data_IF_189249712525
#
_entry.id   IF_189249712525
#
_cell.length_a   1.000
_cell.length_b   1.000
_cell.length_c   1.000
_cell.angle_alpha   90.00
_cell.angle_beta   90.00
_cell.angle_gamma   90.00
#
_symmetry.space_group_name_H-M   'P 1'
#
loop_
_entity.id
_entity.type
_entity.pdbx_description
1 polymer ?
#
# COMPACT_ATOMS: atom_id res chain seq x y z
N UNK A 1 7.65 -37.34 -22.12
CA UNK A 1 6.83 -36.16 -21.19
C UNK A 1 6.46 -36.53 -19.90
N UNK A 2 6.71 -35.31 -19.28
CA UNK A 2 5.77 -35.67 -17.57
C UNK A 2 4.37 -35.73 -17.83
N UNK A 3 3.73 -36.48 -17.46
CA UNK A 3 1.98 -36.63 -17.54
C UNK A 3 1.50 -35.48 -17.31
N UNK A 4 0.50 -34.69 -17.79
CA UNK A 4 -0.21 -33.39 -17.62
C UNK A 4 -0.74 -33.63 -16.54
N UNK A 5 -0.51 -32.74 -15.50
CA UNK A 5 -1.24 -32.67 -13.71
C UNK A 5 -2.69 -32.88 -13.86
N UNK A 6 -3.49 -32.80 -15.35
CA UNK A 6 -5.09 -33.25 -15.38
C UNK A 6 -5.20 -34.51 -15.55
N UNK A 7 -4.26 -35.57 -15.81
CA UNK A 7 -4.33 -36.49 -16.71
C UNK A 7 -4.27 -37.83 -15.11
N UNK A 8 -3.76 -36.84 -14.39
CA UNK A 8 -3.40 -37.59 -12.52
C UNK A 8 -4.84 -37.05 -11.90
N UNK A 9 -5.60 -36.09 -12.33
CA UNK A 9 -6.80 -36.30 -11.18
C UNK A 9 -7.73 -36.61 -11.12
N UNK A 10 -8.24 -37.60 -10.35
CA UNK A 10 -9.12 -38.78 -10.12
C UNK A 10 -10.94 -38.09 -9.97
N UNK A 11 -11.09 -37.07 -9.89
CA UNK A 11 -12.18 -35.96 -9.66
C UNK A 11 -11.27 -34.25 -9.79
N UNK A 12 -12.36 -33.10 -10.73
CA UNK A 12 -11.91 -32.36 -10.54
C UNK A 12 -12.84 -31.32 -11.68
N UNK A 13 -13.46 -30.24 -11.40
CA UNK A 13 -14.24 -29.64 -12.12
C UNK A 13 -13.77 -27.95 -12.28
N UNK A 14 -14.04 -27.38 -13.59
CA UNK A 14 -12.97 -26.09 -14.13
C UNK A 14 -14.29 -24.79 -12.68
N UNK A 15 -13.55 -24.25 -12.34
CA UNK A 15 -14.03 -23.09 -11.22
C UNK A 15 -14.96 -22.52 -11.88
N UNK A 16 -15.89 -21.94 -11.44
CA UNK A 16 -17.22 -21.36 -11.96
C UNK A 16 -17.55 -19.85 -11.48
N UNK A 17 -17.82 -18.93 -11.92
CA UNK A 17 -18.22 -17.81 -11.05
C UNK A 17 -19.63 -17.87 -10.77
N UNK A 18 -20.30 -18.48 -10.69
CA UNK A 18 -21.62 -18.85 -10.18
C UNK A 18 -21.67 -20.64 -10.06
N UNK A 19 -20.96 -21.22 -8.81
CA UNK A 19 -20.45 -22.44 -8.19
C UNK A 19 -22.05 -23.05 -7.75
N UNK A 20 -22.22 -24.29 -8.71
CA UNK A 20 -23.24 -25.34 -7.67
C UNK A 20 -23.32 -26.01 -6.68
N UNK A 21 -22.88 -25.39 -5.52
CA UNK A 21 -22.38 -26.15 -4.54
C UNK A 21 -23.29 -25.59 -3.09
N UNK A 22 -23.94 -26.40 -2.47
CA UNK A 22 -24.55 -26.20 -1.28
C UNK A 22 -24.50 -25.16 -0.62
N UNK A 23 -25.58 -24.68 0.09
CA UNK A 23 -25.46 -23.05 0.76
C UNK A 23 -24.73 -22.91 1.79
N UNK A 24 -24.37 -24.36 2.41
CA UNK A 24 -23.20 -24.00 3.74
C UNK A 24 -21.93 -24.54 3.02
N UNK A 25 -21.82 -24.72 2.02
CA UNK A 25 -20.17 -24.13 1.51
C UNK A 25 -19.61 -23.26 0.68
N UNK A 26 -19.63 -22.39 2.00
CA UNK A 26 -19.62 -20.74 1.57
C UNK A 26 -17.85 -20.93 1.07
N UNK A 27 -16.86 -21.43 1.45
CA UNK A 27 -15.53 -21.65 1.18
C UNK A 27 -15.37 -22.11 -0.24
N UNK A 28 -16.03 -23.36 -0.38
CA UNK A 28 -16.11 -23.38 -1.95
C UNK A 28 -16.63 -22.87 -2.96
N UNK A 29 -17.60 -21.64 -2.52
CA UNK A 29 -17.67 -20.96 -3.49
C UNK A 29 -16.92 -20.03 -3.66
N UNK A 30 -16.45 -19.18 -2.62
CA UNK A 30 -15.45 -17.97 -2.44
C UNK A 30 -14.55 -18.45 -3.27
N UNK A 31 -13.72 -19.57 -3.22
CA UNK A 31 -12.98 -20.22 -3.96
C UNK A 31 -12.92 -20.82 -5.30
N UNK A 32 -13.97 -20.76 -5.48
CA UNK A 32 -14.60 -21.05 -6.93
C UNK A 32 -14.98 -19.44 -7.69
N UNK A 33 -15.55 -19.06 -7.16
CA UNK A 33 -15.40 -17.66 -8.01
C UNK A 33 -14.57 -16.81 -8.14
N UNK A 34 -13.15 -16.93 -7.03
CA UNK A 34 -11.91 -16.03 -7.16
C UNK A 34 -11.10 -17.31 -8.48
N UNK A 35 -10.92 -18.14 -8.31
CA UNK A 35 -10.26 -19.03 -9.05
C UNK A 35 -10.90 -19.15 -10.70
N UNK A 36 -12.21 -18.41 -10.94
CA UNK A 36 -12.82 -18.82 -12.00
C UNK A 36 -12.64 -16.99 -12.39
N UNK A 37 -12.19 -16.00 -11.83
CA UNK A 37 -11.85 -14.85 -11.78
C UNK A 37 -10.60 -15.01 -12.07
N UNK A 38 -10.13 -15.32 -11.93
CA UNK A 38 -8.59 -15.71 -12.74
C UNK A 38 -8.37 -16.18 -13.60
N UNK A 39 -9.06 -16.84 -14.48
CA UNK A 39 -9.42 -17.19 -15.71
C UNK A 39 -9.71 -16.39 -16.71
N UNK A 40 -10.64 -15.50 -16.03
CA UNK A 40 -11.24 -14.70 -17.12
C UNK A 40 -10.68 -13.37 -16.74
N UNK A 41 -9.84 -12.54 -15.97
CA UNK A 41 -9.24 -11.18 -15.72
C UNK A 41 -7.73 -11.85 -15.43
N UNK A 42 -7.09 -12.09 -16.66
CA UNK A 42 -5.62 -12.30 -16.79
C UNK A 42 -4.57 -11.20 -16.20
N UNK A 43 -5.26 -9.96 -15.63
CA UNK A 43 -4.64 -8.99 -14.85
C UNK A 43 -4.35 -9.27 -13.75
N UNK A 44 -5.68 -9.01 -13.32
CA UNK A 44 -5.97 -9.91 -11.62
C UNK A 44 -5.10 -10.86 -11.33
N UNK A 45 -5.05 -12.11 -12.20
CA UNK A 45 -4.68 -13.46 -11.75
C UNK A 45 -2.80 -12.70 -12.09
N UNK A 46 -2.32 -12.13 -12.91
CA UNK A 46 -1.17 -11.83 -13.19
C UNK A 46 -0.78 -11.23 -11.58
N UNK A 47 -1.34 -10.40 -11.19
CA UNK A 47 -1.24 -9.49 -10.41
C UNK A 47 -0.87 -10.00 -9.16
N UNK A 48 -1.78 -10.67 -8.62
CA UNK A 48 -2.29 -11.90 -7.67
C UNK A 48 -0.62 -12.83 -7.34
N UNK A 49 -0.84 -13.45 -8.86
CA UNK A 49 -0.01 -14.48 -8.68
C UNK A 49 1.53 -14.42 -9.12
N UNK A 50 1.56 -13.43 -9.81
CA UNK A 50 3.70 -12.54 -9.49
C UNK A 50 3.89 -12.75 -8.16
N UNK A 51 2.87 -12.64 -6.71
CA UNK A 51 3.45 -12.53 -5.54
C UNK A 51 4.12 -14.22 -5.28
N UNK A 52 3.31 -15.25 -5.68
CA UNK A 52 3.44 -16.12 -5.64
C UNK A 52 4.78 -16.85 -6.50
N UNK A 53 5.49 -16.32 -7.11
CA UNK A 53 6.82 -16.61 -8.03
C UNK A 53 5.96 -17.56 -9.28
N UNK A 54 4.79 -17.41 -9.06
CA UNK A 54 4.34 -18.06 -10.39
C UNK A 54 4.42 -17.13 -12.28
N UNK A 55 4.45 -17.99 -13.08
CA UNK A 55 5.18 -17.21 -14.35
C UNK A 55 4.08 -16.36 -14.96
N UNK A 56 4.48 -15.04 -15.15
CA UNK A 56 4.14 -14.26 -15.95
C UNK A 56 4.07 -13.14 -16.71
N UNK A 57 3.78 -13.85 -17.71
CA UNK A 57 4.10 -13.73 -19.31
C UNK A 57 2.52 -13.68 -19.92
N UNK A 58 2.99 -12.81 -21.52
CA UNK A 58 1.42 -12.08 -22.16
C UNK A 58 0.36 -13.35 -22.84
N UNK A 59 1.65 -14.47 -23.03
CA UNK A 59 0.75 -15.79 -23.61
C UNK A 59 1.08 -16.55 -23.13
N UNK A 60 0.58 -16.55 -21.23
CA UNK A 60 0.08 -17.46 -20.03
C UNK A 60 -1.32 -17.53 -20.22
N UNK A 61 -1.87 -19.28 -20.42
CA UNK A 61 -3.09 -19.88 -20.32
C UNK A 61 -3.15 -20.10 -18.69
N UNK A 62 -4.34 -20.04 -18.26
CA UNK A 62 -4.69 -19.48 -16.66
C UNK A 62 -6.05 -21.03 -16.89
N UNK A 63 -5.53 -21.60 -16.16
CA UNK A 63 -7.12 -22.78 -15.93
C UNK A 63 -6.55 -23.26 -14.45
N UNK A 64 -7.88 -22.93 -14.13
CA UNK A 64 -8.47 -23.67 -12.46
C UNK A 64 -9.58 -24.10 -12.51
N UNK A 65 -9.24 -25.28 -11.92
CA UNK A 65 -10.24 -26.65 -10.95
C UNK A 65 -10.85 -26.38 -9.42
N UNK A 66 -11.82 -26.50 -9.36
CA UNK A 66 -12.52 -26.92 -7.80
C UNK A 66 -12.49 -28.48 -7.29
N UNK A 67 -12.69 -28.69 -6.27
CA UNK A 67 -12.94 -30.27 -6.38
C UNK A 67 -11.82 -31.48 -6.42
N UNK A 68 -10.95 -31.09 -6.35
CA UNK A 68 -9.30 -31.59 -6.89
C UNK A 68 -9.55 -33.12 -5.79
N UNK A 69 -9.30 -34.03 -6.41
CA UNK A 69 -8.57 -35.82 -6.08
C UNK A 69 -7.97 -35.69 -7.32
N UNK A 70 -6.79 -36.93 -5.85
CA UNK A 70 -5.80 -37.12 -7.09
C UNK A 70 -6.04 -38.66 -7.41
N UNK A 71 -5.66 -39.88 -8.56
CA UNK A 71 -5.56 -40.93 -8.54
C UNK A 71 -4.15 -41.20 -7.96
N UNK A 72 -4.15 -42.60 -6.98
CA UNK A 72 -3.08 -43.05 -6.53
C UNK A 72 -3.13 -42.61 -4.81
N UNK A 73 -4.19 -41.86 -4.21
CA UNK A 73 -4.00 -40.83 -3.22
C UNK A 73 -4.36 -42.38 -2.05
N UNK A 74 -3.33 -42.19 -1.08
CA UNK A 74 -3.17 -43.68 -0.13
C UNK A 74 -4.97 -43.73 0.43
N UNK A 75 -5.31 -45.04 0.41
CA UNK A 75 -6.61 -45.02 0.67
C UNK A 75 -7.59 -44.32 1.76
N UNK A 76 -6.78 -44.29 2.84
CA UNK A 76 -7.18 -43.50 4.26
C UNK A 76 -7.00 -42.00 4.12
N UNK A 77 -6.27 -41.21 3.34
CA UNK A 77 -6.15 -40.08 3.68
C UNK A 77 -7.32 -39.27 2.05
N UNK A 78 -8.50 -38.88 2.63
CA UNK A 78 -9.19 -38.84 1.83
C UNK A 78 -8.79 -36.74 1.20
N UNK A 79 -7.80 -36.60 1.29
CA UNK A 79 -7.27 -34.99 1.03
C UNK A 79 -7.61 -34.40 -0.33
N UNK A 80 -8.62 -33.35 -0.03
CA UNK A 80 -9.54 -32.92 -1.11
C UNK A 80 -9.00 -31.33 -1.30
N UNK A 81 -7.90 -30.81 -1.49
CA UNK A 81 -8.05 -29.17 -1.60
C UNK A 81 -9.33 -29.22 -2.42
N UNK A 82 -9.41 -27.47 -1.56
CA UNK A 82 -10.44 -26.51 -2.44
C UNK A 82 -10.36 -26.42 -4.29
N UNK A 83 -8.84 -26.62 -4.32
CA UNK A 83 -9.04 -25.96 -5.74
C UNK A 83 -7.18 -26.54 -6.40
N UNK A 84 -7.41 -26.33 -7.70
CA UNK A 84 -5.84 -26.32 -8.05
C UNK A 84 -6.01 -25.32 -9.46
N UNK A 85 -4.38 -24.77 -9.36
CA UNK A 85 -4.43 -23.39 -10.47
C UNK A 85 -3.16 -24.23 -11.33
N UNK A 86 -3.51 -24.62 -12.77
CA UNK A 86 -2.40 -24.73 -13.28
C UNK A 86 -2.10 -22.98 -14.53
N UNK A 87 -1.11 -23.19 -14.57
CA UNK A 87 -0.51 -21.54 -15.71
C UNK A 87 0.32 -22.34 -16.71
N UNK A 88 0.20 -22.12 -17.71
CA UNK A 88 0.83 -22.81 -18.96
C UNK A 88 1.61 -21.80 -19.75
N UNK A 89 2.72 -21.62 -19.85
CA UNK A 89 3.24 -20.85 -20.89
C UNK A 89 4.06 -21.78 -22.34
N UNK A 90 3.49 -22.35 -22.86
CA UNK A 90 4.45 -23.05 -24.20
C UNK A 90 4.28 -24.36 -23.81
N UNK A 91 5.61 -24.69 -23.46
CA UNK A 91 5.54 -26.34 -23.04
C UNK A 91 6.11 -26.29 -21.27
N UNK A 92 6.50 -25.16 -21.00
CA UNK A 92 6.45 -25.29 -19.38
C UNK A 92 4.80 -25.15 -18.20
N UNK A 93 5.12 -25.81 -17.78
CA UNK A 93 3.87 -25.59 -16.78
C UNK A 93 3.75 -25.39 -15.30
N UNK A 94 3.69 -24.32 -14.78
CA UNK A 94 3.67 -24.50 -13.02
C UNK A 94 1.97 -24.58 -12.69
N UNK A 95 1.79 -25.14 -11.52
CA UNK A 95 0.74 -25.78 -10.62
C UNK A 95 1.21 -25.37 -8.96
N UNK A 96 -0.05 -25.14 -8.75
CA UNK A 96 -0.91 -24.73 -7.07
C UNK A 96 -1.78 -25.51 -6.60
N UNK A 97 -1.58 -26.01 -5.32
CA UNK A 97 -2.66 -26.21 -5.00
C UNK A 97 -3.37 -25.15 -4.39
N UNK A 98 -4.69 -24.77 -3.87
CA UNK A 98 -5.44 -23.91 -3.00
C UNK A 98 -6.05 -24.68 -2.23
N UNK A 99 -5.90 -23.95 -0.92
CA UNK A 99 -6.71 -24.88 0.36
C UNK A 99 -7.42 -23.06 1.12
N UNK A 100 -8.46 -23.61 1.34
CA UNK A 100 -9.26 -21.77 1.71
C UNK A 100 -9.68 -22.44 3.01
N UNK A 101 -9.98 -21.21 3.81
CA UNK A 101 -10.92 -21.17 5.00
C UNK A 101 -11.39 -19.49 5.19
N UNK A 102 -12.98 -19.54 5.48
CA UNK A 102 -13.78 -18.61 5.97
C UNK A 102 -13.77 -18.04 7.24
N UNK A 103 -14.25 -17.08 7.83
CA UNK A 103 -14.92 -16.52 8.57
C UNK A 103 -13.55 -16.85 9.88
N UNK A 104 -14.05 -17.56 11.08
CA UNK A 104 -13.19 -17.96 12.51
C UNK A 104 -12.56 -19.37 12.12
N UNK A 105 -12.18 -20.14 11.15
CA UNK A 105 -11.99 -20.95 11.17
C UNK A 105 -10.10 -20.81 10.71
N UNK A 106 -9.69 -21.08 11.61
CA UNK A 106 -8.34 -21.55 11.53
C UNK A 106 -7.56 -22.87 10.65
N UNK A 107 -6.57 -22.26 9.87
CA UNK A 107 -5.82 -23.14 8.57
C UNK A 107 -4.70 -24.05 9.93
N UNK A 108 -5.04 -25.44 9.67
CA UNK A 108 -4.57 -26.73 10.70
C UNK A 108 -3.40 -26.94 9.85
N UNK A 109 -2.74 -26.88 10.92
CA UNK A 109 -0.63 -27.65 10.97
C UNK A 109 -1.19 -29.05 9.59
N UNK A 110 -1.49 -29.99 10.59
CA UNK A 110 -1.78 -31.09 9.73
C UNK A 110 -2.29 -31.39 8.68
N UNK A 111 -3.48 -30.66 7.90
CA UNK A 111 -4.14 -29.84 6.90
C UNK A 111 -3.07 -30.11 5.67
N UNK A 112 -2.32 -28.54 6.27
CA UNK A 112 -1.52 -27.92 5.22
C UNK A 112 -0.02 -28.81 4.86
N UNK A 113 0.51 -29.77 5.62
CA UNK A 113 1.41 -30.60 6.02
C UNK A 113 1.04 -31.76 5.01
N UNK A 114 -0.44 -32.61 5.12
CA UNK A 114 -0.99 -33.72 4.19
C UNK A 114 -0.97 -32.62 2.69
N UNK A 115 -1.24 -31.43 2.62
CA UNK A 115 -0.99 -31.23 0.84
C UNK A 115 -0.35 -30.67 0.51
N UNK A 116 0.80 -30.15 1.34
CA UNK A 116 2.27 -30.28 0.56
C UNK A 116 2.77 -31.76 0.22
N UNK A 117 2.75 -32.78 0.95
CA UNK A 117 3.04 -34.18 0.85
C UNK A 117 2.13 -34.94 -0.49
N UNK A 118 1.02 -34.23 -0.51
CA UNK A 118 0.26 -34.51 -1.87
C UNK A 118 0.62 -33.90 -2.99
N UNK A 119 1.40 -32.45 -2.72
CA UNK A 119 1.89 -31.37 -3.84
C UNK A 119 2.56 -31.97 -4.20
N UNK A 120 3.97 -32.90 -3.16
CA UNK A 120 4.97 -33.66 -3.45
C UNK A 120 5.12 -34.44 -4.38
N UNK A 121 4.32 -35.58 -4.05
CA UNK A 121 3.59 -37.01 -4.79
C UNK A 121 3.12 -36.73 -5.82
N UNK A 122 2.60 -35.31 -6.02
CA UNK A 122 2.06 -35.18 -7.73
C UNK A 122 3.02 -33.74 -8.20
N UNK A 123 4.12 -33.79 -8.04
CA UNK A 123 5.07 -32.95 -8.46
C UNK A 123 4.41 -31.75 -8.86
N UNK A 124 3.67 -31.20 -8.36
CA UNK A 124 2.83 -29.68 -7.84
C UNK A 124 4.20 -28.81 -7.62
N UNK A 125 3.95 -27.58 -7.72
CA UNK A 125 5.36 -26.57 -7.61
C UNK A 125 4.70 -26.13 -5.97
N UNK A 126 3.64 -25.63 -6.04
CA UNK A 126 3.21 -24.33 -5.03
C UNK A 126 1.94 -25.24 -4.22
N UNK A 127 1.76 -24.92 -2.58
CA UNK A 127 0.16 -24.72 -1.58
C UNK A 127 0.39 -23.43 -1.64
N UNK A 128 -0.99 -22.68 -2.40
CA UNK A 128 -1.79 -21.37 -2.15
C UNK A 128 -2.81 -21.61 -0.95
N UNK A 129 -2.13 -21.32 0.49
CA UNK A 129 -3.64 -21.12 1.34
C UNK A 129 -4.29 -19.70 1.52
N UNK A 130 -5.55 -19.49 1.35
CA UNK A 130 -6.76 -18.30 1.84
C UNK A 130 -6.93 -18.23 2.59
N UNK A 131 -7.22 -17.68 3.66
CA UNK A 131 -7.88 -17.37 4.71
C UNK A 131 -8.42 -15.69 5.22
N UNK A 132 -8.88 -15.60 6.51
CA UNK A 132 -8.80 -14.55 7.05
C UNK A 132 -7.62 -14.08 8.05
N UNK A 133 -6.52 -15.36 8.39
CA UNK A 133 -5.69 -14.78 8.91
C UNK A 133 -4.86 -13.61 8.38
N UNK A 134 -3.68 -13.32 9.34
CA UNK A 134 -2.91 -12.16 8.54
C UNK A 134 -1.64 -12.93 8.24
N UNK A 135 -1.36 -12.02 6.81
CA UNK A 135 0.02 -12.21 5.92
C UNK A 135 0.13 -10.66 5.83
N UNK A 136 1.24 -10.44 6.43
CA UNK A 136 2.23 -9.73 5.39
C UNK A 136 2.37 -9.38 4.11
N UNK A 137 3.26 -10.54 3.70
CA UNK A 137 3.83 -11.17 2.71
C UNK A 137 3.01 -12.82 1.95
N UNK A 138 3.43 -13.18 0.75
CA UNK A 138 2.48 -14.57 0.81
C UNK A 138 3.48 -15.40 0.90
N UNK A 139 4.71 -15.01 1.72
CA UNK A 139 5.98 -16.07 2.16
C UNK A 139 5.82 -16.00 3.62
N UNK A 140 5.23 -15.37 4.35
CA UNK A 140 4.94 -15.92 5.53
C UNK A 140 3.76 -16.04 5.63
N UNK A 141 3.70 -17.74 6.58
CA UNK A 141 2.86 -18.27 6.56
C UNK A 141 2.31 -18.35 8.11
N UNK A 142 0.85 -18.23 8.25
CA UNK A 142 0.74 -17.99 9.32
C UNK A 142 0.69 -19.32 10.03
N UNK A 143 0.61 -20.26 9.83
CA UNK A 143 1.38 -21.91 10.42
C UNK A 143 2.44 -22.15 10.00
N UNK A 144 3.32 -22.38 11.39
CA UNK A 144 4.57 -23.21 11.31
C UNK A 144 4.33 -24.69 10.45
N UNK A 145 5.28 -24.99 9.35
CA UNK A 145 5.32 -25.95 9.07
C UNK A 145 6.75 -26.64 9.19
N UNK A 146 6.61 -28.29 8.67
CA UNK A 146 8.50 -28.55 8.88
C UNK A 146 8.93 -27.91 7.92
N UNK A 147 9.95 -27.33 7.60
CA UNK A 147 11.24 -27.22 6.47
C UNK A 147 11.05 -27.92 5.72
N UNK A 148 11.47 -29.36 6.17
CA UNK A 148 11.80 -30.62 5.89
C UNK A 148 10.69 -30.85 4.51
N UNK A 149 9.13 -30.89 4.57
CA UNK A 149 8.10 -30.36 3.64
C UNK A 149 8.17 -29.48 2.41
N UNK A 150 9.16 -28.14 3.05
CA UNK A 150 8.96 -27.44 1.96
C UNK A 150 10.01 -27.27 0.95
N UNK A 151 11.12 -28.47 0.78
CA UNK A 151 12.26 -28.53 0.02
C UNK A 151 11.47 -28.73 -1.36
N UNK A 152 10.98 -29.43 -1.60
CA UNK A 152 9.92 -29.35 -3.15
C UNK A 152 8.74 -28.84 -3.66
N UNK A 153 8.21 -28.22 -2.20
CA UNK A 153 7.05 -27.22 -2.88
C UNK A 153 7.10 -26.26 -1.75
N UNK A 154 6.24 -25.20 -2.47
CA UNK A 154 6.55 -23.79 -1.96
C UNK A 154 5.37 -23.51 -1.69
N UNK A 155 5.20 -22.29 -0.33
CA UNK A 155 3.88 -22.88 0.87
C UNK A 155 3.70 -21.03 0.68
N UNK A 156 2.59 -20.82 0.42
CA UNK A 156 2.46 -18.95 0.05
C UNK A 156 0.97 -19.41 0.63
N UNK A 157 0.66 -18.05 1.40
CA UNK A 157 -0.23 -17.42 1.97
C UNK A 157 -1.19 -16.49 1.72
N UNK A 158 -2.58 -16.25 1.09
CA UNK A 158 -3.48 -14.73 1.15
C UNK A 158 -4.16 -14.39 1.95
N UNK A 159 -4.49 -13.44 2.47
CA UNK A 159 -5.66 -13.14 3.46
C UNK A 159 -6.61 -12.38 2.36
N UNK A 160 -7.90 -13.01 2.55
CA UNK A 160 -9.24 -12.64 1.45
C UNK A 160 -9.17 -11.39 1.36
N UNK A 161 -9.25 -10.25 2.44
CA UNK A 161 -9.16 -8.92 2.08
C UNK A 161 -7.44 -8.26 1.42
N UNK A 162 -6.71 -9.03 1.40
CA UNK A 162 -5.72 -9.07 0.12
C UNK A 162 -5.78 -8.85 -0.97
N UNK A 163 -6.57 -9.47 -1.50
CA UNK A 163 -7.11 -10.77 -2.99
C UNK A 163 -8.52 -9.22 -3.35
N UNK A 164 -9.02 -8.97 -2.22
CA UNK A 164 -10.22 -7.85 -2.37
C UNK A 164 -9.64 -6.58 -2.92
N UNK A 165 -8.40 -6.26 -1.63
CA UNK A 165 -7.50 -5.12 -2.42
C UNK A 165 -6.59 -5.35 -3.28
N UNK A 166 -6.50 -5.92 -3.81
CA UNK A 166 -5.87 -6.32 -5.43
C UNK A 166 -7.18 -5.67 -6.43
N UNK A 167 -8.30 -6.43 -6.68
CA UNK A 167 -9.15 -6.53 -7.21
C UNK A 167 -9.73 -5.00 -7.46
N UNK A 168 -10.40 -4.26 -5.90
CA UNK A 168 -10.54 -3.13 -6.26
C UNK A 168 -10.10 -2.03 -6.58
N UNK A 169 -8.10 -2.30 -6.29
CA UNK A 169 -7.18 -1.39 -7.00
C UNK A 169 -7.07 -1.43 -8.58
N UNK A 170 -7.50 -2.41 -8.91
CA UNK A 170 -7.08 -2.92 -10.48
C UNK A 170 -8.36 -2.01 -11.68
N UNK A 171 -9.81 -2.89 -10.78
CA UNK A 171 -10.80 -1.95 -10.85
C UNK A 171 -10.98 -0.15 -11.37
N UNK A 172 -10.56 0.14 -9.45
CA UNK A 172 -10.43 1.35 -9.92
C UNK A 172 -8.97 2.58 -10.83
N UNK A 173 -8.16 1.77 -11.01
CA UNK A 173 -7.32 1.98 -11.77
C UNK A 173 -7.62 2.65 -13.44
N UNK A 174 -8.52 1.72 -13.66
CA UNK A 174 -8.64 1.66 -15.04
C UNK A 174 -8.00 0.56 -15.82
N UNK A 175 -7.23 -0.17 -15.15
CA UNK A 175 -6.05 -0.84 -15.79
C UNK A 175 -6.22 -1.82 -16.68
N UNK A 176 -7.61 -2.00 -16.70
CA UNK A 176 -8.63 -3.64 -17.22
C UNK A 176 -9.04 -2.74 -18.79
N UNK A 177 -8.40 -2.95 -19.74
CA UNK A 177 -9.11 -2.37 -20.91
C UNK A 177 -10.44 -2.97 -21.23
N UNK A 178 -10.52 -4.43 -21.44
CA UNK A 178 -11.95 -5.20 -21.39
C UNK A 178 -13.21 -4.74 -20.47
N UNK A 179 -14.17 -3.84 -21.06
CA UNK A 179 -15.26 -3.85 -19.79
C UNK A 179 -16.07 -4.95 -18.90
N UNK A 180 -16.00 -6.04 -20.01
CA UNK A 180 -16.90 -7.25 -18.89
C UNK A 180 -15.28 -7.88 -18.09
N UNK A 181 -14.44 -7.84 -18.60
CA UNK A 181 -13.42 -7.89 -17.46
C UNK A 181 -13.84 -7.81 -16.18
N UNK A 182 -13.89 -6.24 -16.62
CA UNK A 182 -14.16 -5.06 -15.46
C UNK A 182 -15.12 -5.44 -14.41
N UNK A 183 -16.46 -5.46 -15.49
CA UNK A 183 -17.65 -5.57 -14.78
C UNK A 183 -17.45 -6.98 -13.63
N UNK A 184 -16.62 -8.37 -14.53
CA UNK A 184 -16.31 -9.37 -13.57
C UNK A 184 -16.11 -9.25 -12.02
N UNK A 185 -14.63 -8.51 -12.60
CA UNK A 185 -13.78 -8.57 -11.15
C UNK A 185 -14.62 -7.41 -10.12
N UNK A 186 -15.38 -6.48 -10.84
CA UNK A 186 -16.24 -5.34 -10.15
C UNK A 186 -17.34 -6.32 -9.22
N UNK A 187 -17.90 -7.58 -9.92
CA UNK A 187 -18.57 -8.29 -9.27
C UNK A 187 -18.10 -9.71 -7.97
N UNK A 188 -16.91 -10.15 -8.59
CA UNK A 188 -16.39 -10.03 -7.19
C UNK A 188 -15.83 -9.59 -6.36
N UNK A 189 -15.93 -8.09 -6.35
CA UNK A 189 -15.33 -7.71 -4.90
C UNK A 189 -16.74 -7.35 -4.51
N UNK A 190 -18.01 -7.19 -4.98
CA UNK A 190 -19.28 -7.15 -4.39
C UNK A 190 -19.78 -8.27 -3.50
N UNK A 191 -19.15 -9.88 -4.46
CA UNK A 191 -19.83 -10.80 -3.67
C UNK A 191 -18.52 -10.89 -2.31
N UNK A 192 -17.20 -10.53 -2.29
CA UNK A 192 -16.24 -11.23 -1.16
C UNK A 192 -17.03 -9.92 -0.25
N UNK A 193 -17.42 -8.55 -0.58
CA UNK A 193 -17.61 -6.81 0.44
C UNK A 193 -18.62 -8.14 1.32
N UNK A 194 -19.93 -8.58 0.62
CA UNK A 194 -21.24 -9.22 0.82
C UNK A 194 -20.65 -9.97 2.94
N UNK A 195 -21.43 -9.86 3.79
CA UNK A 195 -21.44 -10.20 5.17
C UNK A 195 -21.62 -11.79 4.80
N UNK A 196 -22.37 -12.10 4.02
CA UNK A 196 -23.02 -13.54 3.67
C UNK A 196 -21.98 -14.21 3.33
N UNK A 197 -20.86 -13.91 2.30
CA UNK A 197 -19.76 -14.44 2.13
C UNK A 197 -18.48 -15.55 2.69
N UNK A 198 -18.13 -14.81 4.14
CA UNK A 198 -17.90 -15.45 5.29
C UNK A 198 -16.19 -14.46 5.17
N UNK A 199 -15.66 -13.57 3.97
CA UNK A 199 -14.90 -13.29 4.29
C UNK A 199 -15.38 -11.85 4.94
N UNK A 200 -14.31 -11.78 6.11
CA UNK A 200 -14.26 -10.79 7.01
C UNK A 200 -13.97 -9.54 6.77
N UNK A 201 -14.29 -8.03 7.28
CA UNK A 201 -13.26 -6.99 7.19
C UNK A 201 -12.63 -7.27 8.57
N UNK A 202 -11.31 -6.40 8.40
CA UNK A 202 -10.39 -6.33 9.57
C UNK A 202 -11.32 -5.91 10.95
N UNK A 203 -11.85 -6.90 11.68
CA UNK A 203 -12.06 -6.75 13.02
C UNK A 203 -11.39 -6.43 14.32
N UNK A 204 -10.39 -6.59 14.22
CA UNK A 204 -9.17 -6.76 15.28
C UNK A 204 -7.94 -6.85 15.05
N UNK A 205 -6.70 -6.34 15.82
CA UNK A 205 -5.48 -6.51 15.82
C UNK A 205 -5.43 -8.12 16.64
N UNK A 206 -3.90 -8.64 16.01
CA UNK A 206 -3.41 -10.00 16.77
C UNK A 206 -3.16 -9.98 18.32
N UNK A 207 -3.36 -11.12 18.68
CA UNK A 207 -3.36 -11.46 20.38
C UNK A 207 -2.36 -10.89 21.10
N UNK A 208 -0.77 -10.88 20.28
CA UNK A 208 -0.01 -10.10 20.43
C UNK A 208 0.10 -8.44 20.47
N UNK A 209 -0.91 -7.64 20.21
CA UNK A 209 -0.97 -6.57 20.23
C UNK A 209 -1.21 -5.95 21.43
N UNK A 210 -1.74 -6.24 22.86
CA UNK A 210 -2.19 -6.40 23.93
C UNK A 210 -0.78 -6.33 24.44
N UNK A 211 -0.05 -7.27 24.42
CA UNK A 211 1.21 -7.18 25.05
C UNK A 211 2.20 -6.63 24.90
N UNK A 212 2.42 -6.35 23.13
CA UNK A 212 3.16 -5.25 22.74
C UNK A 212 2.91 -3.86 22.99
N UNK A 213 1.45 -3.55 23.76
CA UNK A 213 1.12 -2.22 24.02
C UNK A 213 1.57 -2.05 25.08
N UNK A 214 1.30 -2.83 26.06
CA UNK A 214 1.65 -3.09 27.31
C UNK A 214 2.90 -2.87 27.46
N UNK A 215 4.24 -3.96 27.10
CA UNK A 215 5.02 -4.06 27.05
C UNK A 215 5.77 -2.17 27.06
N UNK A 216 5.66 -1.87 25.61
CA UNK A 216 5.90 -0.48 25.60
C UNK A 216 5.58 0.51 26.42
N UNK A 217 4.19 0.36 27.34
CA UNK A 217 3.46 0.95 28.59
C UNK A 217 4.46 0.94 29.77
N UNK A 218 5.11 0.06 30.02
CA UNK A 218 6.37 -0.74 30.92
C UNK A 218 7.76 0.12 30.62
N UNK A 219 7.67 0.65 29.34
CA UNK A 219 9.23 1.24 29.30
C UNK A 219 10.05 0.50 28.86
N UNK A 220 9.92 -1.52 28.38
CA UNK A 220 10.29 -2.37 27.84
C UNK A 220 10.99 -1.95 26.41
N UNK A 221 12.49 -2.54 26.20
CA UNK A 221 12.64 -2.22 24.84
C UNK A 221 11.97 -3.42 23.95
N UNK A 222 11.46 -3.29 23.00
CA UNK A 222 10.88 -4.75 21.63
C UNK A 222 12.13 -4.95 21.33
N UNK A 223 12.06 -6.15 20.73
CA UNK A 223 13.02 -7.12 20.19
C UNK A 223 12.60 -6.74 18.72
N UNK A 224 13.05 -6.21 17.81
CA UNK A 224 12.33 -6.54 16.29
C UNK A 224 12.50 -7.71 15.43
N UNK A 225 13.08 -8.83 16.26
CA UNK A 225 13.00 -9.89 15.45
C UNK A 225 11.97 -11.09 16.32
N UNK A 226 11.29 -10.66 17.12
CA UNK A 226 10.68 -11.40 18.24
C UNK A 226 9.32 -11.46 17.78
N UNK A 227 8.20 -12.52 17.87
CA UNK A 227 6.93 -12.99 17.39
C UNK A 227 6.19 -11.84 17.77
N UNK A 228 6.41 -11.08 18.55
CA UNK A 228 5.09 -10.24 19.23
C UNK A 228 4.90 -9.58 18.35
N UNK A 229 6.41 -8.59 17.83
CA UNK A 229 6.64 -7.45 17.26
C UNK A 229 5.93 -7.83 15.13
N UNK A 230 6.31 -9.05 15.27
CA UNK A 230 6.26 -9.54 13.75
C UNK A 230 4.85 -9.63 13.60
N UNK A 231 4.23 -10.74 14.32
CA UNK A 231 2.64 -10.51 14.43
C UNK A 231 2.15 -9.03 14.03
N UNK A 232 2.46 -7.80 15.56
CA UNK A 232 2.33 -6.67 15.83
C UNK A 232 1.91 -5.77 14.47
N UNK A 233 2.83 -6.00 13.59
CA UNK A 233 3.59 -5.47 12.44
C UNK A 233 2.58 -5.67 11.36
N UNK A 234 2.32 -7.79 11.65
CA UNK A 234 1.47 -7.81 10.27
C UNK A 234 -0.05 -7.61 10.47
N UNK A 235 -0.72 -7.45 12.19
CA UNK A 235 -2.00 -6.47 11.80
C UNK A 235 -1.60 -5.01 11.41
N UNK A 236 -1.07 -4.76 11.71
CA UNK A 236 -0.36 -3.40 10.84
C UNK A 236 -0.77 -2.79 9.56
N UNK A 237 -0.20 -4.15 9.09
CA UNK A 237 -0.16 -3.83 7.21
C UNK A 237 -1.44 -4.36 6.89
N UNK A 238 -2.24 -5.26 7.44
CA UNK A 238 -3.52 -5.43 7.07
C UNK A 238 -4.54 -4.46 7.67
N UNK A 239 -4.35 -3.49 8.77
CA UNK A 239 -4.98 -2.48 9.10
C UNK A 239 -4.58 -1.35 7.52
N UNK A 240 -3.76 -1.06 7.60
CA UNK A 240 -3.12 -0.36 6.51
C UNK A 240 -4.39 -0.81 5.09
N UNK A 241 -4.42 -1.93 4.78
CA UNK A 241 -5.17 -2.65 3.38
C UNK A 241 -6.64 -1.90 3.65
N UNK A 242 -7.01 -2.74 4.87
CA UNK A 242 -8.53 -2.34 5.00
C UNK A 242 -9.03 -0.83 4.84
N UNK A 243 -8.11 -0.28 5.95
CA UNK A 243 -8.37 1.32 5.83
C UNK A 243 -8.13 2.07 4.45
N UNK A 244 -7.21 1.77 3.69
CA UNK A 244 -6.98 2.21 2.08
C UNK A 244 -8.58 1.90 1.21
N UNK A 245 -8.62 0.09 1.41
CA UNK A 245 -10.05 -0.11 0.97
C UNK A 245 -11.06 0.48 1.04
N UNK A 246 -11.84 1.04 2.56
CA UNK A 246 -12.75 1.57 3.12
C UNK A 246 -12.93 2.67 2.64
N UNK A 247 -12.07 3.77 2.26
CA UNK A 247 -11.86 5.01 2.43
C UNK A 247 -11.97 5.27 0.67
N UNK A 248 -11.30 3.75 -0.25
CA UNK A 248 -11.79 3.63 -1.90
C UNK A 248 -12.73 3.52 -1.88
N UNK A 249 -13.48 2.71 -1.36
CA UNK A 249 -14.95 2.70 -1.35
C UNK A 249 -15.40 3.28 -1.33
N UNK A 250 -15.39 4.25 -0.13
CA UNK A 250 -16.67 5.34 -0.17
C UNK A 250 -16.53 6.69 -0.64
N UNK A 251 -14.92 7.26 -1.63
CA UNK A 251 -14.87 8.02 -1.98
C UNK A 251 -14.98 7.58 -3.72
N UNK A 252 -14.90 6.76 -4.02
CA UNK A 252 -15.05 6.52 -5.34
C UNK A 252 -13.73 6.04 -6.24
N UNK A 253 -12.81 6.29 -5.64
CA UNK A 253 -11.35 6.59 -6.02
C UNK A 253 -10.32 6.03 -5.58
N UNK A 254 -9.35 5.54 -6.23
CA UNK A 254 -8.20 3.99 -5.82
C UNK A 254 -7.25 4.90 -4.49
N UNK A 255 -7.43 4.28 -3.18
CA UNK A 255 -6.43 4.84 -2.10
C UNK A 255 -5.33 4.03 -2.19
N UNK A 256 -4.05 4.13 -2.11
CA UNK A 256 -3.27 3.13 -1.89
C UNK A 256 -2.15 3.54 -1.17
N UNK A 257 -1.43 2.65 -0.61
CA UNK A 257 -0.44 3.08 0.42
C UNK A 257 0.79 3.56 -0.17
N UNK A 258 1.20 4.84 0.43
CA UNK A 258 2.50 5.17 -0.46
C UNK A 258 3.75 4.37 -0.11
N UNK A 259 4.42 3.30 -0.46
CA UNK A 259 5.61 2.95 -0.16
C UNK A 259 6.86 3.57 -1.20
N UNK A 260 7.79 4.12 -0.51
CA UNK A 260 9.50 3.94 -1.64
C UNK A 260 9.30 2.66 -2.42
N UNK A 261 10.13 3.34 -3.76
CA UNK A 261 10.18 2.29 -4.50
C UNK A 261 11.30 0.79 -4.20
N UNK A 262 12.06 1.32 -3.58
CA UNK A 262 12.72 -0.30 -2.60
C UNK A 262 11.66 -1.17 -1.83
N UNK A 263 11.05 -0.12 -1.15
CA UNK A 263 9.72 -1.23 -0.34
C UNK A 263 8.71 -1.69 -0.99
N UNK A 264 8.05 -0.95 -2.05
CA UNK A 264 7.19 -1.33 -2.63
C UNK A 264 7.73 -2.32 -3.81
N UNK A 265 8.55 -2.87 -4.20
CA UNK A 265 9.86 -3.86 -5.08
C UNK A 265 9.74 -5.21 -3.91
N UNK A 266 9.91 -5.31 -2.85
CA UNK A 266 10.83 -6.08 -1.66
C UNK A 266 9.81 -5.80 -0.29
N UNK A 267 8.85 -6.75 -0.41
CA UNK A 267 7.91 -6.70 0.20
C UNK A 267 8.71 -7.57 2.23
N UNK A 268 9.28 -7.87 2.11
CA UNK A 268 10.04 -8.64 2.90
C UNK A 268 11.22 -7.64 3.51
N UNK A 269 12.06 -6.65 2.89
CA UNK A 269 11.97 -5.88 3.44
C UNK A 269 11.42 -4.66 4.31
N UNK A 270 10.13 -4.12 3.31
CA UNK A 270 9.59 -3.24 3.80
C UNK A 270 8.66 -4.04 5.29
N UNK A 271 8.55 -4.76 5.25
CA UNK A 271 8.43 -5.69 6.91
C UNK A 271 9.39 -5.60 7.76
N UNK A 272 10.98 -6.04 7.30
CA UNK A 272 12.03 -5.58 8.21
C UNK A 272 11.86 -3.98 8.53
N UNK A 273 12.03 -3.62 7.86
CA UNK A 273 12.49 -2.07 8.54
C UNK A 273 10.78 -1.79 9.45
N UNK A 274 9.98 -1.46 8.54
CA UNK A 274 8.52 -1.44 9.88
C UNK A 274 8.71 -1.88 11.23
N UNK A 275 9.02 -3.41 11.30
CA UNK A 275 9.69 -4.12 12.77
C UNK A 275 10.83 -3.21 13.36
N UNK A 276 11.79 -3.03 12.24
CA UNK A 276 12.79 -2.25 13.13
C UNK A 276 12.53 -0.89 13.56
N UNK A 277 11.79 -0.01 12.44
CA UNK A 277 11.19 0.82 12.63
C UNK A 277 10.43 0.95 14.32
N UNK A 278 9.12 0.11 14.34
CA UNK A 278 8.54 0.00 15.80
C UNK A 278 9.18 -0.33 16.83
N UNK A 279 10.34 -0.89 17.42
CA UNK A 279 10.70 -1.53 18.24
C UNK A 279 12.16 -0.18 18.48
N UNK A 280 12.48 0.74 17.44
CA UNK A 280 13.48 1.98 18.30
C UNK A 280 12.16 3.23 18.23
N UNK A 281 11.04 3.33 17.81
CA UNK A 281 10.31 4.59 17.66
C UNK A 281 8.70 3.92 18.62
N UNK A 282 8.64 3.38 19.04
CA UNK A 282 7.50 2.65 19.80
C UNK A 282 6.54 2.87 19.40
N UNK A 283 6.36 3.43 18.06
CA UNK A 283 5.03 3.90 17.28
C UNK A 283 5.41 3.29 15.73
N UNK A 284 4.27 3.35 14.79
CA UNK A 284 3.75 2.88 13.35
C UNK A 284 3.01 4.12 13.14
N UNK A 285 3.94 4.36 11.42
CA UNK A 285 3.37 5.68 10.55
C UNK A 285 3.37 5.11 9.44
N UNK A 286 2.39 5.50 8.78
CA UNK A 286 2.27 5.42 7.41
C UNK A 286 1.55 6.23 6.49
N UNK A 287 2.17 6.40 5.10
CA UNK A 287 1.27 7.39 4.24
C UNK A 287 0.23 6.67 3.19
N UNK A 288 -0.74 7.43 3.14
CA UNK A 288 -1.54 7.04 2.00
C UNK A 288 -1.67 7.89 0.76
N UNK A 289 -1.59 7.79 -0.20
CA UNK A 289 -2.01 8.32 -1.41
C UNK A 289 -2.99 8.72 -1.89
N UNK A 290 -3.95 9.51 -2.50
CA UNK A 290 -5.09 9.88 -2.37
C UNK A 290 -5.29 10.51 -3.82
N UNK A 291 -5.68 10.31 -4.95
CA UNK A 291 -6.08 10.64 -6.10
C UNK A 291 -6.52 12.61 -5.80
N UNK A 292 -5.73 13.25 -6.72
CA UNK A 292 -6.04 14.57 -6.81
C UNK A 292 -6.46 15.53 -5.15
N UNK A 293 -5.93 14.97 -3.77
CA UNK A 293 -5.41 15.39 -2.70
C UNK A 293 -4.51 16.01 -2.43
N UNK A 294 -5.04 17.08 -1.33
CA UNK A 294 -3.73 18.46 -1.35
C UNK A 294 -2.95 18.16 -0.68
N UNK A 295 -2.36 16.69 -0.55
CA UNK A 295 -1.01 16.12 0.32
C UNK A 295 -1.46 14.86 0.24
N UNK A 296 -0.70 13.65 0.52
CA UNK A 296 -1.08 12.54 1.12
C UNK A 296 -1.41 12.43 3.10
N UNK A 297 -2.40 11.41 2.96
CA UNK A 297 -2.20 11.14 4.78
C UNK A 297 -1.91 10.83 5.40
N UNK A 298 -1.13 10.87 6.72
CA UNK A 298 -0.15 10.17 7.30
C UNK A 298 -0.96 9.66 8.17
N UNK A 299 -1.21 8.52 8.68
CA UNK A 299 -1.73 7.61 9.68
C UNK A 299 -0.45 7.17 10.51
N UNK A 300 -0.49 7.23 11.83
CA UNK A 300 0.60 7.20 13.02
C UNK A 300 -0.30 6.48 14.01
N UNK A 301 -0.01 5.53 15.05
CA UNK A 301 -0.41 5.02 16.19
C UNK A 301 1.03 5.51 17.03
N UNK A 302 1.01 5.72 18.10
CA UNK A 302 1.73 6.00 19.24
C UNK A 302 1.73 4.94 20.36
N UNK A 303 2.47 4.12 20.34
CA UNK A 303 2.41 2.91 21.71
C UNK A 303 2.48 3.78 22.87
N UNK A 304 3.35 4.56 23.09
CA UNK A 304 3.82 5.49 24.25
C UNK A 304 2.66 6.11 24.66
N UNK A 305 2.21 7.08 23.62
CA UNK A 305 1.30 7.97 23.76
C UNK A 305 -0.01 7.28 23.84
N UNK A 306 -0.52 6.03 23.50
CA UNK A 306 -1.70 5.12 23.38
C UNK A 306 -2.68 6.27 22.13
N UNK A 307 -1.77 6.96 21.64
CA UNK A 307 -2.83 7.93 20.65
C UNK A 307 -2.78 7.48 19.31
N UNK A 308 -3.86 7.58 18.45
CA UNK A 308 -3.84 7.68 16.65
C UNK A 308 -3.84 9.04 16.70
N UNK A 309 -3.12 9.10 15.43
CA UNK A 309 -2.84 10.41 14.79
C UNK A 309 -2.88 10.53 13.54
N UNK A 310 -3.73 11.13 13.03
CA UNK A 310 -4.01 11.13 11.38
C UNK A 310 -3.71 12.58 10.93
N UNK A 311 -2.85 12.81 9.95
CA UNK A 311 -2.63 14.18 9.94
C UNK A 311 -2.43 14.72 7.71
N UNK A 312 -2.57 15.79 7.66
CA UNK A 312 -1.90 16.18 6.05
C UNK A 312 -1.28 17.32 6.54
N UNK A 313 0.17 17.21 5.46
CA UNK A 313 1.06 18.41 5.29
C UNK A 313 1.18 18.93 3.92
N UNK A 314 1.01 19.99 4.01
CA UNK A 314 0.87 21.25 3.01
C UNK A 314 2.64 21.81 3.00
N UNK A 315 2.89 22.12 1.83
CA UNK A 315 3.54 23.06 1.46
C UNK A 315 3.41 24.55 1.91
N UNK A 316 3.93 24.98 3.01
CA UNK A 316 3.35 26.54 3.23
C UNK A 316 2.84 27.24 1.02
N UNK A 317 1.66 28.42 1.61
CA UNK A 317 1.56 29.34 0.28
C UNK A 317 3.11 30.23 -0.26
N UNK A 318 3.55 29.84 -0.81
CA UNK A 318 4.17 31.13 -1.60
C UNK A 318 3.71 32.39 -1.83
N UNK A 319 4.61 33.70 -1.91
CA UNK A 319 4.27 34.79 -1.82
C UNK A 319 3.79 35.53 -0.81
N UNK A 320 3.09 35.11 0.79
CA UNK A 320 3.19 35.72 1.75
C UNK A 320 4.15 36.56 2.53
N UNK A 321 3.61 37.70 2.55
CA UNK A 321 5.08 38.23 3.41
C UNK A 321 4.87 38.26 5.23
N UNK A 322 3.99 37.61 5.51
CA UNK A 322 3.65 37.51 7.30
C UNK A 322 3.04 35.72 7.41
N UNK A 323 3.58 35.45 8.09
CA UNK A 323 3.67 34.39 8.96
C UNK A 323 1.71 34.02 9.15
N UNK A 324 1.07 34.86 10.14
CA UNK A 324 -0.15 34.56 9.84
C UNK A 324 -1.25 34.67 8.77
N UNK A 325 -0.05 35.24 7.63
CA UNK A 325 -1.02 35.22 6.58
C UNK A 325 -1.06 33.87 6.10
N UNK A 326 0.07 32.78 6.23
CA UNK A 326 0.47 31.83 5.76
C UNK A 326 -0.75 30.72 6.42
N UNK A 327 -0.46 31.20 7.62
CA UNK A 327 -1.57 30.24 8.97
C UNK A 327 -3.17 30.49 8.34
N UNK A 328 -3.33 31.54 8.53
CA UNK A 328 -4.67 31.87 7.87
C UNK A 328 -4.81 31.29 6.34
N UNK A 329 -3.98 31.37 5.55
CA UNK A 329 -4.37 30.67 4.14
C UNK A 329 -5.01 28.63 4.93
N UNK A 330 -4.34 28.32 5.14
CA UNK A 330 -4.93 26.73 6.10
C UNK A 330 -6.46 27.17 7.08
N UNK A 331 -6.48 27.45 7.73
CA UNK A 331 -7.21 27.88 8.77
C UNK A 331 -9.12 28.26 7.75
N UNK A 332 -8.32 29.28 6.79
CA UNK A 332 -9.95 29.03 6.26
C UNK A 332 -10.03 27.98 5.13
N UNK A 333 -9.77 27.20 5.39
CA UNK A 333 -10.12 26.27 4.53
C UNK A 333 -11.23 25.36 4.68
N UNK A 334 -10.78 25.46 6.08
CA UNK A 334 -11.60 25.05 6.95
C UNK A 334 -12.85 25.50 7.99
N UNK A 335 -13.09 26.81 7.29
CA UNK A 335 -13.57 27.69 8.07
C UNK A 335 -15.30 27.17 8.18
N UNK A 336 -16.10 27.33 8.89
CA UNK A 336 -17.41 26.93 9.22
C UNK A 336 -17.87 25.53 9.19
N UNK A 337 -16.64 25.27 9.16
CA UNK A 337 -16.58 23.44 9.65
C UNK A 337 -16.96 22.72 10.96
N UNK A 338 -18.10 22.19 11.70
CA UNK A 338 -18.00 21.69 12.97
C UNK A 338 -17.12 20.39 13.38
N UNK A 339 -15.50 20.84 13.21
CA UNK A 339 -14.47 20.16 13.52
C UNK A 339 -13.87 19.63 14.63
N UNK A 340 -14.26 18.62 15.15
CA UNK A 340 -13.25 18.21 16.83
C UNK A 340 -12.28 17.96 17.01
N UNK A 341 -11.25 17.85 17.80
CA UNK A 341 -10.21 17.32 17.98
C UNK A 341 -9.04 17.58 17.02
N UNK A 342 -9.05 18.90 16.15
CA UNK A 342 -8.19 19.29 15.38
C UNK A 342 -6.98 20.82 15.59
N UNK A 343 -5.58 19.69 15.81
CA UNK A 343 -4.85 20.98 15.64
C UNK A 343 -3.96 21.24 14.66
N UNK A 344 -3.47 22.28 14.48
CA UNK A 344 -2.41 22.76 13.26
C UNK A 344 -0.90 23.10 13.73
N UNK A 345 -0.02 22.21 12.98
CA UNK A 345 1.52 22.37 13.38
C UNK A 345 2.05 23.49 12.41
N UNK A 346 2.64 24.05 12.39
CA UNK A 346 3.68 24.95 11.52
C UNK A 346 5.18 24.59 11.77
N UNK A 347 5.82 23.93 10.49
CA UNK A 347 7.37 23.85 10.60
C UNK A 347 8.31 25.17 9.82
N UNK A 348 8.99 25.28 10.96
CA UNK A 348 10.15 26.66 10.42
C UNK A 348 11.18 26.22 9.71
N UNK A 349 11.76 27.51 9.25
CA UNK A 349 13.04 27.14 8.18
C UNK A 349 13.77 27.08 9.68
N UNK A 350 15.54 26.48 9.09
CA UNK A 350 16.64 26.38 9.85
C UNK A 350 16.33 25.40 11.41
N UNK A 351 16.45 25.65 12.16
CA UNK A 351 16.25 24.74 13.67
C UNK A 351 15.85 25.10 14.39
N UNK A 352 14.61 26.29 13.85
CA UNK A 352 13.48 26.53 14.77
C UNK A 352 12.69 25.08 15.36
N UNK A 353 12.18 25.05 16.04
CA UNK A 353 11.13 23.85 16.35
C UNK A 353 9.57 24.17 15.90
N UNK A 354 9.23 23.07 15.74
CA UNK A 354 7.65 23.08 14.99
C UNK A 354 7.11 23.35 16.24
N UNK A 355 6.06 24.43 16.19
CA UNK A 355 5.02 24.53 16.56
C UNK A 355 3.19 24.01 16.36
N UNK A 356 2.58 24.08 17.54
CA UNK A 356 1.07 23.74 17.49
C UNK A 356 0.53 24.27 18.32
N UNK A 357 -0.88 24.32 17.88
CA UNK A 357 -2.03 24.50 18.63
C UNK A 357 -3.07 24.35 17.99
N UNK A 358 -4.42 24.13 18.64
CA UNK A 358 -5.51 24.22 18.29
C UNK A 358 -6.46 24.51 17.17
N UNK A 359 -7.08 24.05 16.34
CA UNK A 359 -7.44 24.90 14.76
C UNK A 359 -8.20 26.28 15.57
N UNK A 360 -9.18 26.24 16.54
CA UNK A 360 -9.85 27.00 17.05
C UNK A 360 -9.39 28.55 17.53
N UNK A 361 -8.26 27.70 18.44
CA UNK A 361 -6.61 28.95 19.09
C UNK A 361 -6.50 29.66 17.90
N UNK A 362 -5.74 28.56 16.54
CA UNK A 362 -4.75 29.04 15.10
C UNK A 362 -6.18 30.20 14.56
N UNK A 363 -7.23 29.80 14.45
CA UNK A 363 -8.78 30.81 13.50
C UNK A 363 -8.88 31.94 14.96
N UNK A 364 -9.01 31.89 15.75
CA UNK A 364 -8.74 33.36 16.47
C UNK A 364 -7.56 34.05 16.56
N UNK A 365 -6.59 33.49 16.82
CA UNK A 365 -5.21 33.94 17.28
C UNK A 365 -4.32 33.36 16.29
N UNK A 366 -3.89 33.36 15.43
CA UNK A 366 -2.90 32.94 14.36
C UNK A 366 -1.82 33.23 14.90
N UNK A 367 -1.42 34.27 15.45
CA UNK A 367 0.13 34.86 16.21
C UNK A 367 0.58 33.69 16.94
N UNK A 368 -0.75 32.93 17.72
CA UNK A 368 -0.10 31.78 19.03
C UNK A 368 0.53 30.85 18.53
N UNK A 369 0.48 30.46 16.70
CA UNK A 369 1.69 29.19 16.32
C UNK A 369 2.83 30.02 16.26
N UNK A 370 3.13 31.13 15.92
CA UNK A 370 4.45 31.79 15.72
C UNK A 370 5.05 31.79 17.39
N UNK A 371 6.51 30.92 17.07
CA UNK A 371 7.45 31.36 17.92
C UNK A 371 8.03 32.86 18.10
N UNK A 372 8.32 33.18 19.51
CA UNK A 372 8.70 34.04 19.77
C UNK A 372 10.17 34.64 19.17
N UNK A 373 10.09 35.69 18.60
CA UNK A 373 11.26 36.57 17.88
C UNK A 373 11.68 35.88 16.57
N UNK A 374 10.35 35.03 16.04
CA UNK A 374 10.88 34.80 14.30
C UNK A 374 9.76 35.10 13.25
N UNK A 375 10.24 35.67 12.69
CA UNK A 375 10.14 36.73 11.73
C UNK A 375 9.86 35.90 10.18
N UNK A 376 10.40 34.52 10.35
CA UNK A 376 10.83 33.92 9.28
C UNK A 376 9.19 32.99 9.10
N UNK A 377 8.77 33.00 7.25
CA UNK A 377 7.58 31.98 7.00
C UNK A 377 7.34 30.66 7.68
N UNK A 378 6.66 29.89 8.04
CA UNK A 378 6.51 28.47 7.97
C UNK A 378 6.79 27.91 6.57
N UNK A 379 7.82 27.12 6.91
CA UNK A 379 7.85 26.13 5.29
C UNK A 379 6.65 25.30 4.81
N UNK A 380 5.99 24.40 5.77
CA UNK A 380 4.99 23.85 5.54
C UNK A 380 3.66 23.54 6.70
N UNK A 381 2.78 23.82 6.40
CA UNK A 381 1.83 23.37 7.85
C UNK A 381 1.18 22.32 7.62
N UNK A 382 0.74 21.56 8.44
CA UNK A 382 -0.05 20.54 9.10
C UNK A 382 -1.43 20.47 10.11
N UNK A 383 -2.90 20.07 9.10
CA UNK A 383 -3.41 19.51 9.99
C UNK A 383 -3.65 18.28 10.47
N UNK A 384 -3.59 18.37 11.64
CA UNK A 384 -3.64 16.65 12.55
C UNK A 384 -4.85 16.62 13.55
N UNK A 385 -5.31 15.32 13.45
CA UNK A 385 -6.30 14.88 14.67
C UNK A 385 -5.51 13.65 15.33
N UNK A 386 -5.90 14.21 16.41
CA UNK A 386 -5.05 13.43 17.77
C UNK A 386 -5.86 12.78 18.75
N UNK A 387 -6.22 11.65 18.81
CA UNK A 387 -7.38 10.39 19.34
C UNK A 387 -6.37 9.86 20.38
N UNK A 388 -6.58 10.41 21.59
CA UNK A 388 -6.31 9.68 22.46
C UNK A 388 -6.91 8.31 23.27
N UNK A 389 -6.73 6.94 22.65
CA UNK A 389 -7.29 6.18 23.07
C UNK A 389 -7.21 5.56 24.58
N UNK A 390 -6.83 6.26 25.39
CA UNK A 390 -6.26 5.82 26.84
C UNK A 390 -6.34 4.20 26.72
N UNK A 391 -7.60 3.30 27.75
CA UNK A 391 -7.19 1.85 27.80
C UNK A 391 -7.62 1.14 26.64
N UNK A 392 -8.39 1.50 25.53
CA UNK A 392 -8.61 1.26 24.62
C UNK A 392 -7.93 1.14 23.17
N UNK A 393 -6.30 1.68 23.21
CA UNK A 393 -5.41 1.76 22.31
C UNK A 393 -4.93 -0.17 22.48
N UNK A 394 -5.09 -0.57 23.85
CA UNK A 394 -4.46 -2.12 23.96
C UNK A 394 -5.16 -2.72 23.71
N UNK A 395 -6.83 -2.42 23.43
CA UNK A 395 -7.72 -4.10 23.01
C UNK A 395 -7.59 -4.29 21.44
N UNK A 396 -7.73 -5.37 20.75
CA UNK A 396 -7.00 -5.71 19.97
C UNK A 396 -8.35 -5.40 19.06
N UNK A 397 -9.47 -5.54 19.18
CA UNK A 397 -10.53 -5.37 18.52
C UNK A 397 -10.90 -3.63 18.86
N UNK A 398 -11.16 -2.94 19.60
CA UNK A 398 -10.99 -1.72 19.93
C UNK A 398 -10.08 -0.40 19.55
N UNK A 399 -9.23 -0.78 18.94
CA UNK A 399 -7.98 -0.59 18.41
C UNK A 399 -8.31 -0.27 16.52
N UNK A 400 -8.55 -1.51 16.38
CA UNK A 400 -9.13 -1.69 14.78
C UNK A 400 -10.41 -0.82 14.58
N UNK A 401 -11.66 -1.14 15.25
CA UNK A 401 -12.60 -0.32 15.61
C UNK A 401 -12.65 1.40 15.49
N UNK A 402 -11.40 1.82 16.00
CA UNK A 402 -11.51 3.14 16.27
C UNK A 402 -10.61 3.21 15.15
N UNK A 403 -9.28 2.71 14.85
CA UNK A 403 -8.90 3.00 13.32
C UNK A 403 -9.90 3.20 12.35
N UNK A 404 -10.33 1.99 12.21
CA UNK A 404 -11.40 2.11 10.66
C UNK A 404 -12.63 2.99 10.83
N UNK A 405 -12.77 3.46 12.18
CA UNK A 405 -13.62 4.76 12.35
C UNK A 405 -12.93 6.15 11.86
N UNK A 406 -11.65 6.57 12.85
CA UNK A 406 -11.54 7.77 12.64
C UNK A 406 -10.74 8.48 11.21
N UNK A 407 -10.02 7.10 10.68
CA UNK A 407 -9.33 7.84 9.47
C UNK A 407 -10.08 8.10 8.11
N UNK A 408 -11.50 6.97 7.73
CA UNK A 408 -12.17 7.77 6.68
C UNK A 408 -12.61 9.09 7.14
N UNK A 409 -13.07 9.61 8.48
CA UNK A 409 -13.87 10.78 9.54
C UNK A 409 -12.77 11.74 9.41
N UNK A 410 -11.55 11.25 9.37
CA UNK A 410 -10.81 12.94 8.98
C UNK A 410 -10.63 13.15 7.63
N UNK A 411 -10.56 12.32 6.56
CA UNK A 411 -10.94 12.38 5.01
C UNK A 411 -12.01 13.45 4.79
N UNK A 412 -13.12 12.96 5.45
CA UNK A 412 -14.35 13.59 5.08
C UNK A 412 -14.20 15.26 6.10
N UNK A 413 -13.75 15.17 6.94
CA UNK A 413 -13.92 16.45 8.47
C UNK A 413 -13.17 17.77 7.80
N UNK A 414 -11.60 16.76 6.83
CA UNK A 414 -10.44 17.54 6.88
C UNK A 414 -9.83 17.43 5.49
N UNK A 415 -9.45 16.16 5.16
CA UNK A 415 -8.60 15.95 3.82
C UNK A 415 -9.61 16.45 2.84
N UNK A 416 -10.65 16.48 2.34
CA UNK A 416 -11.57 16.46 1.13
C UNK A 416 -11.58 18.08 1.05
N UNK A 417 -11.65 18.71 1.91
CA UNK A 417 -11.54 20.68 1.79
C UNK A 417 -10.45 21.15 1.77
N UNK A 418 -9.16 20.25 1.88
CA UNK A 418 -7.68 20.76 1.75
C UNK A 418 -7.42 20.85 0.09
N UNK A 419 -6.72 21.85 -0.08
CA UNK A 419 -6.54 22.19 -1.40
C UNK A 419 -4.97 22.57 -1.47
N UNK A 420 -4.23 22.17 -2.47
CA UNK A 420 -2.58 22.78 -2.46
C UNK A 420 -2.33 24.20 -2.86
N UNK A 421 -1.81 25.18 -2.54
CA UNK A 421 -1.30 26.78 -2.81
C UNK A 421 -1.26 26.61 -4.51
N UNK A 422 -1.63 27.37 -5.16
CA UNK A 422 -1.31 28.14 -6.53
C UNK A 422 -0.95 28.86 -6.81
N UNK A 423 0.04 29.15 -7.35
CA UNK A 423 0.91 30.74 -7.85
C UNK A 423 -0.32 31.59 -8.51
N UNK A 424 -0.72 32.88 -8.24
CA UNK A 424 -1.89 33.79 -9.37
C UNK A 424 -0.86 33.79 -10.55
N UNK A 425 -1.54 33.66 -11.34
CA UNK A 425 -1.82 33.93 -12.75
C UNK A 425 -1.06 35.29 -13.09
N UNK A 426 0.05 35.35 -13.81
CA UNK A 426 0.27 36.99 -14.44
C UNK A 426 -0.36 37.93 -14.57
N UNK A 427 -0.18 39.04 -14.22
CA UNK A 427 -1.10 39.85 -14.45
C UNK A 427 -1.02 40.54 -15.53
N UNK A 428 -1.66 40.91 -16.93
CA UNK A 428 -1.31 42.33 -17.36
C UNK A 428 -0.71 43.51 -16.45
N UNK A 429 0.52 43.88 -16.50
CA UNK A 429 0.99 45.57 -16.18
C UNK A 429 -0.07 46.52 -16.52
N UNK A 430 -0.92 47.10 -16.26
CA UNK A 430 -1.48 47.98 -16.42
C UNK A 430 -0.31 49.15 -16.69
N UNK A 431 -0.14 49.55 -18.13
CA UNK A 431 0.78 50.29 -18.69
C UNK A 431 0.58 51.50 -17.60
N UNK A 432 1.39 52.20 -16.65
CA UNK A 432 1.45 53.51 -16.08
C UNK A 432 1.85 54.55 -17.32
N UNK A 433 1.54 55.40 -17.53
CA UNK A 433 1.84 56.23 -18.82
C UNK A 433 2.93 56.56 -18.72
N UNK A 434 4.22 56.13 -18.90
CA UNK A 434 4.94 56.58 -18.91
C UNK A 434 6.16 56.34 -20.76
N UNK A 435 6.17 57.89 -20.92
CA UNK A 435 7.24 57.85 -22.15
C UNK A 435 7.75 56.51 -22.72
N UNK A 436 7.46 56.16 -24.23
CA UNK A 436 8.03 55.39 -24.82
C UNK A 436 9.70 54.82 -24.71
N UNK A 437 9.82 53.96 -24.45
CA UNK A 437 11.07 53.24 -24.41
C UNK A 437 10.84 51.53 -23.79
N UNK A 438 10.86 50.89 -25.28
CA UNK A 438 10.74 49.36 -25.16
C UNK A 438 11.79 48.89 -24.73
N UNK A 439 11.61 47.91 -23.28
CA UNK A 439 12.41 47.46 -22.83
C UNK A 439 13.30 45.68 -23.68
N UNK A 440 14.02 45.99 -24.45
CA UNK A 440 14.58 45.07 -25.22
C UNK A 440 14.78 43.53 -24.54
N UNK A 441 14.00 42.85 -25.25
CA UNK A 441 13.92 41.14 -24.50
C UNK A 441 14.87 40.15 -24.79
N UNK A 442 16.08 40.88 -25.40
CA UNK A 442 17.09 40.19 -25.89
C UNK A 442 18.56 40.74 -25.97
N UNK A 443 18.66 41.51 -24.80
CA UNK A 443 20.61 41.87 -24.26
C UNK A 443 21.06 40.98 -23.23
N UNK A 444 21.35 39.42 -23.92
CA UNK A 444 22.42 39.34 -24.01
C UNK A 444 23.30 39.04 -25.91
N UNK A 445 24.45 39.19 -25.84
CA UNK A 445 25.13 38.91 -27.24
C UNK A 445 25.36 37.83 -26.99
N UNK A 446 24.88 36.56 -27.82
CA UNK A 446 26.15 35.32 -27.57
C UNK A 446 27.07 35.69 -28.38
N UNK A 447 28.37 35.89 -27.73
CA UNK A 447 29.87 36.09 -28.50
C UNK A 447 29.57 34.68 -29.33
N UNK A 448 29.62 34.69 -30.62
CA UNK A 448 30.57 33.88 -31.16
C UNK A 448 31.55 34.67 -31.62
N UNK A 449 32.90 33.82 -31.70
CA UNK A 449 34.41 34.47 -32.76
C UNK A 449 33.96 34.06 -33.86
N UNK A 450 33.56 34.91 -34.82
CA UNK A 450 33.70 35.08 -35.99
C UNK A 450 35.64 35.42 -36.56
N UNK A 451 35.85 33.85 -37.29
CA UNK A 451 36.94 33.87 -38.62
C UNK A 451 37.04 34.66 -39.37
N UNK A 452 38.30 36.36 -39.04
CA UNK A 452 38.62 37.05 -40.56
C UNK A 452 39.82 37.78 -39.92
N UNK A 453 41.29 36.98 -39.96
CA UNK A 453 41.77 37.64 -41.30
C UNK A 453 42.43 38.59 -41.18
N UNK A 454 43.44 38.90 -40.09
CA UNK A 454 44.27 40.11 -40.99
C UNK A 454 45.75 39.45 -41.25
N UNK A 455 46.63 39.23 -42.56
CA UNK A 455 47.38 39.08 -43.02
C UNK A 455 48.41 40.09 -42.37
N UNK A 456 49.75 39.74 -41.83
CA UNK A 456 51.33 40.00 -41.43
C UNK A 456 52.30 39.21 -42.13
N UNK A 457 52.80 39.25 -42.84
CA UNK A 457 54.05 38.62 -43.26
C UNK A 457 55.22 38.94 -41.94
N UNK A 458 55.53 37.66 -41.84
CA UNK A 458 57.37 37.25 -41.61
C UNK A 458 57.58 35.74 -41.86
N UNK A 459 58.24 35.64 -42.59
CA UNK A 459 59.65 34.44 -42.91
C UNK A 459 59.82 33.28 -41.44
N UNK A 460 60.13 32.79 -41.74
CA UNK A 460 61.12 31.52 -41.68
C UNK A 460 61.47 30.76 -40.29
N UNK A 461 61.11 29.77 -40.38
CA UNK A 461 61.75 28.31 -40.10
C UNK A 461 61.37 27.26 -40.09
N UNK A 462 61.76 26.01 -40.39
CA UNK A 462 61.85 24.54 -40.11
C UNK A 462 62.20 23.75 -39.07
N UNK A 463 61.90 23.34 -38.17
CA UNK A 463 62.67 21.96 -37.64
C UNK A 463 61.23 21.29 -37.17
N UNK A 464 61.36 19.81 -37.35
CA UNK A 464 61.34 18.36 -37.11
C UNK A 464 61.62 18.10 -35.94
N UNK A 465 60.86 17.06 -35.61
CA UNK A 465 61.28 15.94 -34.75
C UNK A 465 61.09 15.85 -33.57
N UNK A 466 60.85 15.00 -32.98
CA UNK A 466 60.72 14.06 -32.11
C UNK A 466 60.38 14.27 -30.24
N UNK A 467 59.09 13.54 -29.94
CA UNK A 467 59.38 12.32 -28.48
C UNK A 467 60.16 12.69 -27.71
N UNK A 468 60.28 12.81 -26.53
CA UNK A 468 60.74 11.81 -25.10
C UNK A 468 60.01 12.49 -23.81
N UNK A 469 59.09 11.39 -23.60
CA UNK A 469 59.21 11.00 -22.19
C UNK A 469 59.79 12.19 -20.87
N UNK A 470 58.75 12.43 -20.13
CA UNK A 470 58.71 11.85 -18.53
C UNK A 470 57.32 11.69 -17.71
#
# INVERSE_FOLDING_TARGET
>A
MKPEITERLATGQYARLIPTVADSKKEERATSALLASFMVVPSFAKKVLSNVRAPVGKRIKIVCYTEVTFKNNEKNKKSRPDGLIIITNGTKQWTALVESKIGNTDLAQEQIEDYLDLAKAHGINALITISNQFATTPTHHPVKVTKNKLRSVELFHFSWLSLKSEAVLLTANKNIEDPEQSYILSELVRYLDHDSSGVTSLTRMPSEWKELSSSVQRGASLAKTSEMVKSSIAGWHQLLKHLSLNLSMSIGQPVSIALSRSKAKNAELNFTDDCAYLAQNNSLSTEFEIPNAASKITFSADCSRRTLNISMKLDAPKGKTRATASINWITRQLKGKDVKSIGIRAYWPRRTPMTSVSLTEATANPSALIPEGVSDLPTHLEIIRIIDLAARFKGPKTFAEDSTKEFPLFYQDVGQHLSKWRAKAPQVKEAKSASSDIPNILDKPIIIPSKSEHFSQTTEKAELYHTNEH
#
